data_IF_420541633867
#
_entry.id   IF_420541633867
#
_cell.length_a   1.000
_cell.length_b   1.000
_cell.length_c   1.000
_cell.angle_alpha   90.00
_cell.angle_beta   90.00
_cell.angle_gamma   90.00
#
_symmetry.space_group_name_H-M   'P 1'
#
loop_
_entity.id
_entity.type
_entity.pdbx_description
1 polymer ?
#
# COMPACT_ATOMS: atom_id res chain seq x y z
N UNK A 1 26.58 -8.53 -6.90
CA UNK A 1 26.00 -7.92 -5.53
C UNK A 1 25.19 -9.12 -5.03
N UNK A 2 25.37 -8.78 -3.56
CA UNK A 2 25.34 -10.26 -3.03
C UNK A 2 23.54 -10.24 -2.37
N UNK A 3 22.48 -11.25 -3.14
CA UNK A 3 21.16 -11.44 -3.11
C UNK A 3 21.14 -11.25 -0.82
N UNK A 4 20.51 -10.25 -0.15
CA UNK A 4 20.92 -10.17 0.90
C UNK A 4 19.13 -10.55 1.49
N UNK A 5 19.21 -12.10 1.76
CA UNK A 5 17.63 -12.75 2.21
C UNK A 5 17.97 -12.68 3.68
N UNK A 6 17.47 -11.13 4.20
CA UNK A 6 17.69 -11.07 5.53
C UNK A 6 15.83 -11.24 6.26
N UNK A 7 15.01 -12.05 6.07
CA UNK A 7 13.92 -12.77 6.70
C UNK A 7 14.07 -12.41 7.94
N UNK A 8 14.08 -11.27 8.52
CA UNK A 8 13.97 -10.84 9.79
C UNK A 8 12.87 -10.53 10.85
N UNK A 9 11.71 -11.01 9.57
CA UNK A 9 10.26 -11.54 10.70
C UNK A 9 10.01 -12.90 11.59
N UNK A 10 9.68 -12.50 12.96
CA UNK A 10 9.43 -13.82 13.30
C UNK A 10 8.33 -14.63 12.89
N UNK A 11 7.49 -14.21 12.27
CA UNK A 11 5.94 -14.63 11.40
C UNK A 11 6.36 -14.41 10.37
N UNK A 12 5.19 -15.20 9.37
CA UNK A 12 5.45 -15.47 7.76
C UNK A 12 4.04 -15.65 7.57
N UNK A 13 3.62 -15.85 6.31
CA UNK A 13 2.53 -16.07 6.12
C UNK A 13 1.47 -16.99 6.51
N UNK A 14 2.37 -18.43 6.91
CA UNK A 14 1.86 -19.32 7.48
C UNK A 14 1.17 -19.14 8.60
N UNK A 15 1.42 -17.99 9.62
CA UNK A 15 0.94 -17.66 10.63
C UNK A 15 -0.19 -16.94 10.83
N UNK A 16 -0.88 -16.71 9.52
CA UNK A 16 -1.94 -15.73 9.80
C UNK A 16 -2.84 -17.13 8.80
N UNK A 17 -4.33 -17.26 9.42
CA UNK A 17 -5.50 -17.97 8.82
C UNK A 17 -6.51 -16.62 8.16
N UNK A 18 -6.76 -16.93 7.22
CA UNK A 18 -8.02 -16.06 6.90
C UNK A 18 -9.17 -16.66 7.05
N UNK A 19 -10.19 -16.45 7.73
CA UNK A 19 -11.44 -17.51 8.12
C UNK A 19 -12.62 -16.61 6.94
N UNK A 20 -12.90 -15.23 6.84
CA UNK A 20 -13.43 -14.80 5.29
C UNK A 20 -13.06 -13.46 4.66
N UNK A 21 -13.74 -13.70 3.67
CA UNK A 21 -13.10 -12.29 3.17
C UNK A 21 -14.64 -11.49 2.30
N UNK A 22 -15.17 -10.73 2.57
CA UNK A 22 -16.46 -10.32 1.90
C UNK A 22 -16.48 -9.07 1.53
N UNK A 23 -17.00 -8.63 0.28
CA UNK A 23 -16.62 -7.69 -0.53
C UNK A 23 -17.84 -6.43 0.12
N UNK A 24 -17.59 -5.00 0.63
CA UNK A 24 -18.63 -4.50 1.52
C UNK A 24 -19.08 -3.17 0.45
N UNK A 25 -18.29 -3.11 -0.15
CA UNK A 25 -18.85 -1.98 -1.27
C UNK A 25 -17.43 -2.52 -2.88
N UNK A 26 -18.08 -2.44 -3.57
CA UNK A 26 -17.39 -2.39 -5.41
C UNK A 26 -17.84 -1.42 -6.16
N UNK A 27 -16.93 -0.31 -6.16
CA UNK A 27 -17.01 0.71 -7.30
C UNK A 27 -15.38 0.44 -8.30
N UNK A 28 -15.27 1.78 -8.23
CA UNK A 28 -14.10 1.96 -9.12
C UNK A 28 -13.12 1.88 -7.94
N UNK A 29 -12.88 1.75 -6.72
CA UNK A 29 -12.06 1.15 -5.74
C UNK A 29 -12.96 0.12 -5.15
N UNK A 30 -12.23 -0.98 -4.39
CA UNK A 30 -13.41 -2.38 -3.80
C UNK A 30 -12.56 -1.72 -2.18
N UNK A 31 -13.72 -2.23 -1.75
CA UNK A 31 -14.03 -2.29 0.31
C UNK A 31 -14.22 -4.06 0.31
N UNK A 32 -13.04 -4.23 1.58
CA UNK A 32 -13.05 -5.74 1.57
C UNK A 32 -13.21 -6.00 3.38
N UNK A 33 -14.01 -6.87 3.49
CA UNK A 33 -13.82 -7.10 5.61
C UNK A 33 -13.52 -8.41 5.14
N UNK A 34 -12.01 -8.41 5.94
CA UNK A 34 -11.43 -9.73 6.49
C UNK A 34 -11.74 -10.02 7.75
N UNK A 35 -12.08 -10.92 8.29
CA UNK A 35 -11.96 -11.98 9.34
C UNK A 35 -10.83 -13.00 9.19
N UNK A 36 -9.92 -12.65 9.95
CA UNK A 36 -8.63 -13.36 10.43
C UNK A 36 -8.28 -14.09 12.02
N UNK A 37 -7.44 -14.98 12.11
CA UNK A 37 -6.77 -15.19 12.97
C UNK A 37 -4.96 -14.98 12.92
N UNK A 38 -4.47 -14.75 13.43
CA UNK A 38 -2.84 -14.78 13.80
C UNK A 38 -2.13 -15.11 14.55
N UNK A 39 -0.92 -15.56 14.61
CA UNK A 39 0.15 -16.05 15.53
C UNK A 39 0.24 -14.77 16.65
N UNK A 40 0.42 -15.45 18.05
CA UNK A 40 0.88 -14.06 19.36
C UNK A 40 2.32 -14.42 19.55
N UNK A 41 2.60 -13.04 20.21
CA UNK A 41 4.19 -12.98 20.00
C UNK A 41 4.40 -14.08 21.66
N UNK A 42 3.12 -14.14 22.58
CA UNK A 42 3.32 -14.94 23.66
C UNK A 42 3.02 -16.83 23.58
N UNK A 43 2.78 -16.94 22.42
CA UNK A 43 2.56 -18.10 21.57
C UNK A 43 0.95 -18.45 21.61
N UNK A 44 0.55 -19.02 21.00
CA UNK A 44 -0.54 -19.68 20.67
C UNK A 44 -1.50 -18.70 19.51
N UNK A 45 -2.87 -18.80 18.86
CA UNK A 45 -3.56 -17.94 18.04
C UNK A 45 -4.42 -17.14 18.39
N UNK A 46 -4.20 -15.68 17.84
CA UNK A 46 -5.40 -14.45 18.63
C UNK A 46 -7.00 -15.23 18.26
N UNK A 47 -8.09 -14.16 18.93
CA UNK A 47 -9.22 -14.38 18.50
C UNK A 47 -9.34 -13.95 17.40
N UNK A 48 -10.56 -13.92 16.68
CA UNK A 48 -10.67 -13.41 15.22
C UNK A 48 -11.07 -12.51 15.73
N UNK A 49 -9.88 -11.53 14.52
CA UNK A 49 -10.20 -10.21 14.42
C UNK A 49 -11.35 -9.63 13.13
N UNK A 50 -11.41 -8.56 13.11
CA UNK A 50 -12.46 -8.02 11.54
C UNK A 50 -11.78 -6.69 11.27
N UNK A 51 -11.37 -6.39 10.05
CA UNK A 51 -10.13 -5.09 9.64
C UNK A 51 -11.45 -4.97 8.26
N UNK A 52 -11.84 -3.93 8.34
CA UNK A 52 -12.02 -3.24 6.66
C UNK A 52 -11.05 -2.67 5.77
N UNK A 53 -10.77 -3.16 4.85
CA UNK A 53 -9.22 -3.13 3.94
C UNK A 53 -10.06 -2.32 2.72
N UNK A 54 -9.43 -1.14 2.86
CA UNK A 54 -9.34 -0.48 1.19
C UNK A 54 -8.50 -0.97 0.14
N UNK A 55 -9.02 -1.06 -0.74
CA UNK A 55 -8.04 -2.01 -2.24
C UNK A 55 -8.15 -1.41 -3.47
N UNK A 56 -7.11 -0.36 -3.84
CA UNK A 56 -6.72 0.56 -4.78
C UNK A 56 -5.94 0.25 -5.56
N UNK A 57 -5.43 -1.00 -5.82
CA UNK A 57 -4.13 -1.66 -5.92
C UNK A 57 -2.89 -1.06 -6.03
N UNK A 58 -2.27 -1.15 -6.88
CA UNK A 58 -0.62 -0.49 -6.40
C UNK A 58 -0.11 0.80 -7.50
N UNK A 59 0.54 1.47 -6.42
CA UNK A 59 1.31 2.43 -7.75
C UNK A 59 2.59 2.52 -8.02
N UNK A 60 3.44 3.39 -9.07
CA UNK A 60 4.52 3.57 -9.08
C UNK A 60 4.24 4.77 -8.94
N UNK A 61 6.31 5.24 -8.35
CA UNK A 61 6.40 6.43 -8.19
C UNK A 61 8.04 6.98 -8.51
N UNK A 62 8.29 8.32 -9.23
CA UNK A 62 9.40 8.40 -9.39
C UNK A 62 9.92 9.82 -8.74
N UNK A 63 11.06 10.22 -8.42
CA UNK A 63 11.51 10.94 -7.69
C UNK A 63 12.73 11.54 -9.01
N UNK A 64 12.19 12.37 -9.91
CA UNK A 64 13.44 12.93 -10.89
C UNK A 64 14.34 13.61 -10.33
N UNK A 65 15.18 13.01 -10.55
CA UNK A 65 16.66 14.18 -9.89
C UNK A 65 18.02 14.25 -11.04
N UNK A 66 18.14 15.78 -11.16
CA UNK A 66 19.34 15.96 -11.61
C UNK A 66 20.55 16.04 -10.31
N UNK A 67 21.56 15.07 -10.88
CA UNK A 67 22.56 15.15 -9.90
C UNK A 67 23.63 16.44 -10.53
N UNK A 68 23.72 17.05 -11.99
CA UNK A 68 24.12 17.95 -11.39
C UNK A 68 24.11 19.76 -11.35
N UNK A 69 22.90 19.59 -11.14
CA UNK A 69 21.81 20.67 -10.47
C UNK A 69 21.99 20.73 -9.15
N UNK A 70 21.91 19.18 -8.34
CA UNK A 70 21.33 18.89 -7.13
C UNK A 70 19.98 19.23 -6.85
N UNK A 71 19.38 18.85 -7.93
CA UNK A 71 17.53 19.58 -7.96
C UNK A 71 16.86 18.50 -8.04
N UNK A 72 15.50 18.03 -7.30
CA UNK A 72 14.57 17.57 -7.81
C UNK A 72 13.17 18.36 -8.57
N UNK A 73 12.46 17.34 -9.59
CA UNK A 73 11.54 17.78 -10.03
C UNK A 73 10.06 17.69 -9.16
N UNK A 74 9.33 18.50 -8.42
CA UNK A 74 7.60 18.09 -8.08
C UNK A 74 6.69 18.02 -8.96
N UNK A 75 5.73 17.72 -8.45
CA UNK A 75 4.20 17.98 -9.67
C UNK A 75 3.53 18.54 -7.96
N UNK A 76 2.50 19.80 -8.60
CA UNK A 76 1.47 19.91 -8.04
C UNK A 76 0.33 19.84 -8.23
N UNK A 77 -0.72 18.72 -7.40
CA UNK A 77 -1.93 18.66 -7.80
C UNK A 77 -2.95 19.10 -6.85
N UNK A 78 -4.26 18.88 -7.35
CA UNK A 78 -5.32 19.19 -6.62
C UNK A 78 -5.90 17.38 -5.86
N UNK A 79 -6.03 16.85 -4.87
CA UNK A 79 -5.88 15.39 -4.26
C UNK A 79 -7.37 15.81 -3.38
N UNK A 80 -8.33 15.04 -4.14
CA UNK A 80 -9.59 15.13 -3.27
C UNK A 80 -9.84 14.70 -2.24
N UNK A 81 -9.25 13.60 -1.86
CA UNK A 81 -8.93 13.05 -0.28
C UNK A 81 -8.13 13.87 0.84
N UNK A 82 -7.74 15.31 0.05
CA UNK A 82 -7.02 16.28 1.01
C UNK A 82 -8.30 17.74 0.90
N UNK A 83 -9.49 17.88 0.24
CA UNK A 83 -10.41 18.38 0.30
C UNK A 83 -10.36 19.35 1.20
N UNK A 84 -10.89 18.72 2.18
CA UNK A 84 -11.06 19.04 3.95
C UNK A 84 -9.29 19.71 4.53
N UNK A 85 -8.27 19.54 4.05
CA UNK A 85 -7.15 20.42 4.47
C UNK A 85 -7.50 21.45 3.98
N UNK A 86 -6.30 22.02 4.86
CA UNK A 86 -5.39 23.70 4.47
C UNK A 86 -5.33 23.59 3.10
N UNK A 87 -4.61 22.50 2.81
CA UNK A 87 -3.57 22.60 1.45
C UNK A 87 -4.46 21.94 0.39
N UNK A 88 -5.44 21.73 -0.08
CA UNK A 88 -5.77 20.40 -1.33
C UNK A 88 -4.82 20.42 -2.31
N UNK A 89 -4.44 21.30 -2.87
CA UNK A 89 -2.46 21.18 -3.73
C UNK A 89 -1.89 20.70 -3.11
N UNK A 90 -0.86 19.73 -3.64
CA UNK A 90 0.30 18.89 -2.93
C UNK A 90 1.05 19.11 -3.86
N UNK A 91 2.19 19.46 -3.00
CA UNK A 91 3.18 19.58 -3.93
C UNK A 91 4.06 17.76 -4.06
N UNK A 92 3.70 16.98 -4.91
CA UNK A 92 4.41 15.71 -5.29
C UNK A 92 5.00 14.82 -5.87
N UNK A 93 5.96 14.05 -5.95
CA UNK A 93 6.40 13.30 -6.87
C UNK A 93 5.92 12.32 -7.91
N UNK A 94 6.03 12.42 -8.65
CA UNK A 94 5.63 11.31 -10.09
C UNK A 94 5.11 10.01 -9.57
N UNK A 95 4.03 10.16 -10.00
CA UNK A 95 3.15 8.78 -9.58
C UNK A 95 2.07 8.78 -10.36
N UNK A 96 1.74 7.13 -10.49
CA UNK A 96 0.66 6.64 -11.55
C UNK A 96 0.56 5.17 -10.89
N UNK A 97 -0.54 5.23 -10.95
CA UNK A 97 -1.41 3.29 -10.80
C UNK A 97 -0.79 2.82 -12.35
N UNK A 98 -0.42 1.26 -11.73
CA UNK A 98 -0.18 0.30 -12.56
C UNK A 98 -0.78 -0.52 -12.82
N UNK A 99 -1.07 -0.09 -14.21
CA UNK A 99 -2.58 -1.53 -15.08
C UNK A 99 -2.00 -2.49 -15.01
N UNK A 100 -2.76 -3.46 -15.35
CA UNK A 100 -2.80 -5.25 -15.30
C UNK A 100 -1.67 -5.86 -15.95
N UNK A 101 -0.98 -4.95 -16.99
CA UNK A 101 0.43 -5.54 -17.78
C UNK A 101 1.41 -4.37 -17.54
N UNK A 102 1.47 -3.47 -16.98
CA UNK A 102 2.55 -2.79 -16.83
C UNK A 102 3.22 -3.30 -15.56
N UNK A 103 4.71 -3.11 -15.75
CA UNK A 103 5.78 -3.19 -14.75
C UNK A 103 5.60 -1.26 -13.56
N UNK A 104 6.42 -1.33 -12.92
CA UNK A 104 6.69 0.16 -12.30
C UNK A 104 7.47 0.68 -12.65
N UNK A 105 8.10 0.28 -14.08
CA UNK A 105 8.65 1.05 -15.10
C UNK A 105 8.49 1.37 -15.68
N UNK A 106 7.73 0.99 -16.53
CA UNK A 106 6.67 1.28 -17.71
C UNK A 106 5.83 2.07 -17.36
#
# INVERSE_FOLDING_TARGET
MQQSNNDSSLFTTEDVEIISKETLFQGYFKMVKYRFKHKLFEGGWSQIIEREMFDRGHAAALLPYDPVTDQVVLVEQIRVGALEHAQPWQLEIVAGIIDRDETAEE
#
